data_IF_402063837898
#
_entry.id   IF_402063837898
#
_cell.length_a   1.000
_cell.length_b   1.000
_cell.length_c   1.000
_cell.angle_alpha   90.00
_cell.angle_beta   90.00
_cell.angle_gamma   90.00
#
_symmetry.space_group_name_H-M   'P 1'
#
loop_
_entity.id
_entity.type
_entity.pdbx_description
1 polymer ?
#
# COMPACT_ATOMS: atom_id res chain seq x y z
N UNK A 1 17.97 -51.35 -30.83
CA UNK A 1 17.87 -49.79 -30.88
C UNK A 1 17.05 -49.21 -29.88
N UNK A 2 16.45 -49.69 -28.98
CA UNK A 2 15.65 -49.04 -28.24
C UNK A 2 15.41 -48.69 -26.55
N UNK A 3 17.27 -49.34 -26.07
CA UNK A 3 17.30 -49.19 -24.78
C UNK A 3 17.68 -47.83 -23.76
N UNK A 4 18.30 -47.05 -25.21
CA UNK A 4 19.21 -45.89 -25.26
C UNK A 4 18.06 -44.60 -24.77
N UNK A 5 16.73 -44.43 -25.10
CA UNK A 5 15.63 -43.53 -24.95
C UNK A 5 15.15 -44.07 -23.95
N UNK A 6 15.41 -44.42 -22.92
CA UNK A 6 14.36 -45.14 -21.79
C UNK A 6 15.58 -44.42 -20.33
N UNK A 7 16.77 -43.78 -21.07
CA UNK A 7 17.14 -43.57 -19.58
C UNK A 7 17.60 -42.22 -19.80
N UNK A 8 17.03 -41.36 -20.54
CA UNK A 8 17.10 -39.56 -20.83
C UNK A 8 15.44 -39.25 -19.58
N UNK A 9 14.70 -39.90 -19.91
CA UNK A 9 13.60 -39.49 -19.05
C UNK A 9 13.15 -39.55 -17.65
N UNK A 10 14.24 -40.07 -16.95
CA UNK A 10 14.71 -40.43 -15.46
C UNK A 10 15.01 -39.24 -14.80
N UNK A 11 15.76 -38.28 -15.33
CA UNK A 11 16.56 -37.10 -14.43
C UNK A 11 15.96 -35.83 -14.54
N UNK A 12 13.96 -35.78 -15.33
CA UNK A 12 13.70 -35.26 -14.79
C UNK A 12 12.32 -35.10 -13.84
N UNK A 13 12.76 -35.47 -12.58
CA UNK A 13 11.90 -35.47 -11.44
C UNK A 13 12.16 -34.49 -10.74
N UNK A 14 11.02 -33.94 -9.93
CA UNK A 14 10.70 -32.71 -9.36
C UNK A 14 11.43 -32.34 -8.14
N UNK A 15 12.22 -31.29 -8.58
CA UNK A 15 13.37 -30.50 -7.34
C UNK A 15 11.64 -29.43 -6.97
N UNK A 16 10.60 -29.98 -6.59
CA UNK A 16 9.27 -28.69 -5.93
C UNK A 16 9.13 -29.54 -5.07
N UNK A 17 9.32 -29.80 -3.97
CA UNK A 17 8.86 -29.45 -2.79
C UNK A 17 9.94 -29.21 -1.23
N UNK A 18 9.93 -27.90 -1.35
CA UNK A 18 10.39 -26.91 0.35
C UNK A 18 10.22 -25.94 0.06
N UNK A 19 9.23 -25.78 -0.27
CA UNK A 19 7.78 -24.77 0.23
C UNK A 19 7.00 -24.75 1.73
N UNK A 20 7.74 -24.98 2.85
CA UNK A 20 7.18 -24.78 4.01
C UNK A 20 8.20 -24.89 4.87
N UNK A 21 9.20 -23.33 4.16
CA UNK A 21 10.08 -23.26 5.88
C UNK A 21 9.62 -23.07 7.00
N UNK A 22 9.94 -23.02 8.07
CA UNK A 22 9.14 -22.63 8.91
C UNK A 22 9.03 -21.13 9.24
N UNK A 23 7.97 -20.85 10.05
CA UNK A 23 7.48 -19.69 10.77
C UNK A 23 8.31 -19.81 12.13
N UNK A 24 9.89 -18.96 11.87
CA UNK A 24 10.30 -19.05 12.78
C UNK A 24 9.84 -17.85 13.30
N UNK A 25 8.60 -17.82 14.36
CA UNK A 25 7.95 -16.55 15.50
C UNK A 25 9.77 -15.94 16.18
N UNK A 26 10.58 -15.62 15.88
CA UNK A 26 11.25 -14.80 16.21
C UNK A 26 10.49 -13.58 17.00
N UNK A 27 10.53 -13.33 17.91
CA UNK A 27 10.33 -12.10 18.29
C UNK A 27 10.65 -11.43 18.08
N UNK A 28 10.87 -10.44 16.69
CA UNK A 28 11.39 -9.53 16.15
C UNK A 28 10.21 -8.55 16.61
N UNK A 29 10.56 -7.33 16.80
CA UNK A 29 9.50 -6.36 17.37
C UNK A 29 8.65 -5.84 16.21
N UNK A 30 7.62 -6.44 16.03
CA UNK A 30 7.01 -5.78 14.64
C UNK A 30 7.02 -4.50 14.70
N UNK A 31 8.06 -3.53 13.80
CA UNK A 31 7.66 -2.45 13.29
C UNK A 31 6.44 -2.49 13.25
N UNK A 32 5.39 -1.68 14.27
CA UNK A 32 4.06 -0.70 12.87
C UNK A 32 4.54 -0.24 12.20
N UNK A 33 5.23 -0.13 11.11
CA UNK A 33 4.92 0.81 10.16
C UNK A 33 3.60 1.89 10.01
N UNK A 34 3.33 2.69 11.36
CA UNK A 34 2.56 3.80 11.21
C UNK A 34 2.67 4.49 9.87
N UNK A 35 2.26 3.79 8.37
CA UNK A 35 1.72 4.50 8.21
C UNK A 35 1.30 6.13 7.87
N UNK A 36 2.13 6.65 7.81
CA UNK A 36 1.37 8.47 8.39
C UNK A 36 -0.09 8.53 7.37
N UNK A 37 -1.01 7.94 7.61
CA UNK A 37 -2.17 8.11 7.37
C UNK A 37 -3.02 9.41 7.80
N UNK A 38 -2.74 10.43 5.96
CA UNK A 38 -4.13 11.31 6.52
C UNK A 38 -4.50 11.65 7.79
N UNK A 39 -4.60 12.63 8.53
CA UNK A 39 -5.84 12.49 9.68
C UNK A 39 -7.10 12.57 8.95
N UNK A 40 -7.92 12.24 9.38
CA UNK A 40 -9.54 11.98 8.96
C UNK A 40 -10.35 11.74 10.18
N UNK A 41 -11.28 12.37 10.20
CA UNK A 41 -12.23 11.84 11.19
C UNK A 41 -13.73 11.33 10.01
N UNK A 42 -14.64 10.78 10.58
CA UNK A 42 -15.78 10.60 10.54
C UNK A 42 -17.19 10.31 11.53
N UNK A 43 -18.11 10.99 11.16
CA UNK A 43 -19.37 11.57 11.88
C UNK A 43 -21.13 10.90 10.86
N UNK A 44 -21.74 10.69 11.52
CA UNK A 44 -23.05 10.55 11.21
C UNK A 44 -23.62 11.01 12.62
N UNK A 45 -24.91 11.11 11.68
CA UNK A 45 -26.47 11.18 12.37
C UNK A 45 -27.58 10.45 11.65
N UNK A 46 -28.67 10.59 11.88
CA UNK A 46 -30.18 10.21 11.13
C UNK A 46 -29.77 10.68 9.85
N UNK A 47 -29.22 11.85 9.68
CA UNK A 47 -29.22 12.80 8.09
C UNK A 47 -28.72 12.85 7.79
N UNK A 48 -27.45 13.03 8.57
CA UNK A 48 -26.12 13.68 7.80
C UNK A 48 -24.92 12.30 8.15
N UNK A 49 -23.90 12.17 7.02
CA UNK A 49 -22.55 11.21 7.19
C UNK A 49 -21.83 12.85 6.92
N UNK A 50 -21.10 12.65 7.83
CA UNK A 50 -19.54 13.85 7.27
C UNK A 50 -18.33 12.84 7.46
N UNK A 51 -17.26 13.19 6.53
CA UNK A 51 -16.41 12.76 6.29
C UNK A 51 -15.43 13.97 6.35
N UNK A 52 -14.01 14.05 7.17
CA UNK A 52 -13.40 15.28 6.94
C UNK A 52 -11.77 14.63 6.94
N UNK A 53 -10.98 15.35 6.14
CA UNK A 53 -9.56 14.97 5.80
C UNK A 53 -8.47 15.79 5.87
N UNK A 54 -7.38 16.03 7.01
CA UNK A 54 -6.86 16.97 7.65
C UNK A 54 -5.48 16.61 6.60
N UNK A 55 -5.09 18.00 5.65
CA UNK A 55 -4.19 17.86 4.33
C UNK A 55 -3.36 19.22 4.31
N UNK A 56 -2.44 19.65 4.90
CA UNK A 56 -1.35 20.91 4.51
C UNK A 56 -2.07 22.00 5.40
N UNK A 57 -2.50 21.90 6.62
CA UNK A 57 -3.43 22.12 7.19
C UNK A 57 -4.71 23.41 6.80
N UNK A 58 -5.16 22.44 5.93
CA UNK A 58 -6.86 22.64 5.36
C UNK A 58 -7.01 21.46 5.76
N UNK A 59 -8.76 21.62 6.79
CA UNK A 59 -9.82 20.21 6.89
C UNK A 59 -10.47 20.55 5.07
N UNK A 60 -10.78 19.30 4.50
CA UNK A 60 -11.72 19.38 3.91
C UNK A 60 -12.86 18.00 4.46
N UNK A 61 -13.75 18.65 4.33
CA UNK A 61 -15.13 17.91 4.40
C UNK A 61 -15.77 18.06 3.25
N UNK A 62 -16.43 16.62 3.35
CA UNK A 62 -17.80 15.84 2.58
C UNK A 62 -18.89 15.63 3.65
N UNK A 63 -19.73 16.28 2.48
CA UNK A 63 -21.42 15.90 3.53
C UNK A 63 -22.04 15.11 2.62
N UNK A 64 -23.05 14.56 3.09
CA UNK A 64 -23.71 13.67 2.47
C UNK A 64 -25.23 13.48 3.15
N UNK A 65 -26.12 13.31 3.11
CA UNK A 65 -27.11 12.14 3.64
C UNK A 65 -27.32 10.97 3.68
N UNK A 66 -26.93 10.92 5.25
CA UNK A 66 -26.95 9.71 5.95
C UNK A 66 -27.45 8.26 5.08
N UNK A 67 -29.15 8.55 5.16
CA UNK A 67 -29.76 7.17 4.05
C UNK A 67 -29.51 6.95 2.84
N UNK A 68 -29.14 7.93 2.05
CA UNK A 68 -29.22 7.99 0.73
C UNK A 68 -27.49 8.12 -0.17
N UNK A 69 -26.49 8.75 0.36
CA UNK A 69 -25.18 9.03 0.43
C UNK A 69 -25.72 9.92 -0.59
N UNK A 70 -26.39 10.96 -0.32
CA UNK A 70 -26.60 12.18 -1.75
C UNK A 70 -26.05 12.80 -1.08
N UNK A 71 -24.64 14.07 -2.03
CA UNK A 71 -24.12 14.90 -1.60
C UNK A 71 -25.37 16.21 -1.34
N UNK A 72 -24.97 16.92 -0.09
CA UNK A 72 -25.32 18.12 0.06
C UNK A 72 -24.72 19.16 0.21
N UNK A 73 -24.95 19.64 -1.64
CA UNK A 73 -24.37 20.97 -1.54
C UNK A 73 -25.27 22.39 -0.57
N UNK A 74 -24.52 23.32 -0.47
CA UNK A 74 -25.18 24.59 -0.15
C UNK A 74 -24.91 24.72 1.68
N UNK A 75 -24.80 23.99 1.98
CA UNK A 75 -24.97 23.75 3.89
C UNK A 75 -23.56 24.51 4.51
N UNK A 76 -24.35 25.25 5.29
CA UNK A 76 -23.81 25.87 6.26
C UNK A 76 -22.78 24.98 7.41
N UNK A 77 -21.94 24.54 7.52
CA UNK A 77 -21.37 23.91 7.89
C UNK A 77 -20.02 24.43 9.43
N UNK A 78 -20.66 24.55 10.69
CA UNK A 78 -19.52 25.11 11.54
C UNK A 78 -18.66 24.41 12.31
N UNK A 79 -17.64 24.55 12.70
CA UNK A 79 -16.78 23.75 13.69
C UNK A 79 -16.26 24.26 15.05
N UNK A 80 -16.35 23.85 16.03
CA UNK A 80 -15.64 24.07 17.01
C UNK A 80 -14.69 22.64 17.71
N UNK A 81 -13.68 23.44 18.73
CA UNK A 81 -12.50 22.61 19.06
C UNK A 81 -12.00 23.95 20.26
N UNK A 82 -12.29 23.17 21.34
CA UNK A 82 -11.78 24.03 22.21
C UNK A 82 -12.37 25.94 22.61
N UNK A 83 -10.97 26.30 22.12
CA UNK A 83 -11.30 28.08 21.54
C UNK A 83 -11.56 27.96 20.06
N UNK A 84 -11.14 27.07 19.32
CA UNK A 84 -10.95 27.26 18.25
C UNK A 84 -12.95 26.99 17.23
N UNK A 85 -12.77 28.13 16.70
CA UNK A 85 -14.22 28.44 15.86
C UNK A 85 -13.50 27.93 14.53
N UNK A 86 -15.08 27.90 13.31
CA UNK A 86 -14.85 28.51 12.22
C UNK A 86 -15.55 27.99 11.49
N UNK A 87 -16.11 28.97 10.39
CA UNK A 87 -16.91 28.11 9.54
C UNK A 87 -16.46 27.07 8.14
N UNK A 88 -16.99 26.71 7.62
CA UNK A 88 -16.47 25.92 6.15
C UNK A 88 -16.71 26.68 5.24
N UNK A 89 -16.10 26.35 3.97
CA UNK A 89 -16.49 27.35 3.07
C UNK A 89 -16.51 26.30 2.04
N UNK A 90 -17.88 26.12 1.23
CA UNK A 90 -18.01 25.16 -0.16
C UNK A 90 -17.04 25.47 -1.28
N UNK A 91 -16.51 25.24 -1.70
CA UNK A 91 -15.50 25.06 -2.77
C UNK A 91 -15.73 24.00 -4.26
N UNK A 92 -16.44 22.99 -3.72
CA UNK A 92 -17.35 22.61 -5.03
C UNK A 92 -18.75 21.75 -3.81
N UNK A 93 -19.79 21.19 -5.06
CA UNK A 93 -21.42 20.65 -4.39
C UNK A 93 -20.69 19.62 -3.62
N UNK A 94 -21.13 19.61 -2.33
CA UNK A 94 -20.91 19.43 -1.28
C UNK A 94 -19.31 18.50 -0.59
N UNK A 95 -18.38 19.82 -1.21
CA UNK A 95 -17.20 19.74 -0.64
C UNK A 95 -16.70 20.81 0.22
N UNK A 96 -16.77 21.01 1.43
CA UNK A 96 -16.15 22.22 2.36
C UNK A 96 -15.06 22.15 2.88
N UNK A 97 -14.18 23.42 2.54
CA UNK A 97 -12.81 23.65 3.50
C UNK A 97 -12.85 24.45 4.56
N UNK A 98 -12.03 24.12 5.57
CA UNK A 98 -11.85 25.57 6.53
C UNK A 98 -10.33 25.26 7.08
N UNK A 99 -9.51 26.33 7.15
CA UNK A 99 -8.49 26.64 7.53
C UNK A 99 -7.83 25.97 9.07
N UNK A 100 -7.52 25.07 9.16
CA UNK A 100 -7.07 24.00 9.95
C UNK A 100 -6.06 23.98 11.05
N UNK A 101 -5.27 25.02 11.04
CA UNK A 101 -3.71 25.28 11.52
C UNK A 101 -3.36 24.44 13.06
N UNK A 102 -4.75 25.08 13.97
CA UNK A 102 -4.52 24.55 15.07
C UNK A 102 -4.61 23.24 15.10
N UNK A 103 -5.67 22.28 14.41
CA UNK A 103 -6.08 20.86 14.38
C UNK A 103 -4.77 19.96 14.09
N UNK A 104 -3.87 20.77 12.77
CA UNK A 104 -2.79 20.15 12.68
C UNK A 104 -2.07 19.59 13.74
N UNK A 105 -2.25 20.44 15.09
CA UNK A 105 -1.27 19.79 16.33
C UNK A 105 -1.12 17.90 16.52
N UNK A 106 0.21 17.54 16.38
CA UNK A 106 -0.03 16.21 17.14
C UNK A 106 -1.09 16.07 18.52
N UNK A 107 -1.93 15.46 18.44
CA UNK A 107 -3.13 14.81 19.59
C UNK A 107 -4.37 14.52 18.92
N UNK A 108 -5.31 14.73 20.19
CA UNK A 108 -6.65 14.25 19.84
C UNK A 108 -7.22 15.48 19.89
N UNK A 109 -8.05 16.12 18.77
CA UNK A 109 -8.87 16.94 18.45
C UNK A 109 -10.32 16.82 18.88
N UNK A 110 -11.05 16.89 19.76
CA UNK A 110 -12.86 16.91 20.02
C UNK A 110 -13.32 18.03 18.70
N UNK A 111 -14.02 17.69 18.32
CA UNK A 111 -14.85 18.55 17.34
C UNK A 111 -16.42 17.90 17.26
N UNK A 112 -16.73 19.64 17.49
CA UNK A 112 -18.55 19.70 17.83
C UNK A 112 -18.88 20.56 16.56
N UNK A 113 -19.26 19.83 15.55
CA UNK A 113 -20.19 20.74 13.94
C UNK A 113 -21.21 20.71 13.97
N UNK A 114 -21.71 21.90 13.84
CA UNK A 114 -22.91 22.22 13.55
C UNK A 114 -23.01 21.93 11.96
N UNK A 115 -24.21 21.14 11.33
CA UNK A 115 -24.42 21.40 9.80
C UNK A 115 -26.18 22.00 9.78
N UNK A 116 -26.06 22.89 8.78
CA UNK A 116 -27.18 23.48 8.63
C UNK A 116 -27.68 23.71 6.93
N UNK A 117 -28.61 22.87 6.46
CA UNK A 117 -28.85 22.26 4.80
C UNK A 117 -30.23 22.38 4.94
N UNK A 118 -30.54 24.17 4.31
CA UNK A 118 -32.37 24.32 4.37
C UNK A 118 -32.89 24.39 5.57
N UNK A 119 -33.64 23.63 5.76
CA UNK A 119 -34.49 23.62 6.98
C UNK A 119 -33.88 22.51 8.08
N UNK A 120 -33.33 21.81 8.08
CA UNK A 120 -32.09 20.74 8.84
C UNK A 120 -31.17 21.60 9.02
N UNK A 121 -31.44 21.13 10.47
CA UNK A 121 -30.37 21.23 11.83
C UNK A 121 -29.97 20.43 12.28
N UNK A 122 -28.68 19.90 12.37
CA UNK A 122 -28.00 18.78 13.10
C UNK A 122 -26.54 19.40 13.68
N UNK A 123 -26.55 18.59 14.68
CA UNK A 123 -25.18 18.05 15.42
C UNK A 123 -24.48 17.17 15.57
N UNK A 124 -23.46 17.11 14.97
CA UNK A 124 -22.24 15.71 15.05
C UNK A 124 -21.23 16.10 15.87
N UNK A 125 -20.66 14.86 16.84
CA UNK A 125 -19.53 15.08 17.22
C UNK A 125 -18.89 14.36 16.84
N UNK A 126 -17.39 14.60 16.39
CA UNK A 126 -16.13 13.68 16.03
C UNK A 126 -14.49 13.94 16.96
N UNK A 127 -13.82 13.18 16.42
CA UNK A 127 -12.16 14.00 16.75
C UNK A 127 -11.54 13.46 15.44
N UNK A 128 -10.58 13.91 15.78
CA UNK A 128 -9.48 14.40 14.41
C UNK A 128 -8.26 13.84 15.17
N UNK A 129 -7.97 12.64 15.11
CA UNK A 129 -6.54 12.20 15.77
C UNK A 129 -5.50 12.51 15.07
N UNK A 130 -4.76 13.28 15.20
CA UNK A 130 -3.49 14.02 14.54
C UNK A 130 -1.97 12.92 14.70
N UNK A 131 -1.41 12.04 14.39
CA UNK A 131 0.03 11.41 14.64
C UNK A 131 0.91 12.30 14.90
N UNK A 132 2.07 12.13 15.74
CA UNK A 132 3.11 12.89 15.44
C UNK A 132 3.93 12.62 14.08
N UNK A 133 4.44 14.06 13.27
CA UNK A 133 5.26 14.04 12.23
C UNK A 133 5.96 13.48 12.06
N UNK A 134 5.81 11.95 11.63
CA UNK A 134 6.79 11.09 10.88
C UNK A 134 7.49 12.06 9.99
N UNK A 135 8.48 12.05 10.65
CA UNK A 135 10.29 12.88 10.23
C UNK A 135 10.25 11.45 8.54
N UNK A 136 9.58 12.06 7.04
CA UNK A 136 9.81 11.31 6.47
C UNK A 136 11.43 10.90 6.18
N UNK A 137 11.67 10.15 6.51
CA UNK A 137 13.25 9.93 6.28
C UNK A 137 12.67 8.69 5.31
N UNK A 138 13.66 9.70 4.40
CA UNK A 138 13.31 9.12 2.71
C UNK A 138 14.44 8.13 2.32
N UNK A 139 13.55 6.34 3.59
CA UNK A 139 14.25 5.68 2.73
C UNK A 139 13.72 4.66 1.69
N UNK A 140 13.37 5.49 0.94
CA UNK A 140 13.25 5.22 -0.18
C UNK A 140 15.13 4.63 -1.25
N UNK A 141 15.01 3.28 -0.62
CA UNK A 141 16.59 2.87 -1.14
C UNK A 141 15.78 1.77 -1.18
N UNK A 142 15.29 1.02 -2.10
CA UNK A 142 14.44 0.11 -3.02
C UNK A 142 15.79 -0.10 -3.49
N UNK A 143 17.23 -0.62 -2.52
CA UNK A 143 18.04 -1.36 -2.78
C UNK A 143 17.28 -2.71 -4.18
N UNK A 144 16.98 -2.46 -5.11
CA UNK A 144 17.54 -3.78 -6.26
C UNK A 144 18.31 -4.54 -6.27
N UNK A 145 18.11 -5.38 -5.71
CA UNK A 145 19.38 -6.53 -5.18
C UNK A 145 19.51 -7.21 -6.66
N UNK A 146 20.42 -6.24 -7.23
CA UNK A 146 21.74 -7.06 -8.31
C UNK A 146 21.96 -8.13 -8.15
N UNK A 147 21.85 -8.49 -7.11
CA UNK A 147 22.83 -9.72 -6.91
C UNK A 147 21.52 -11.11 -7.10
N UNK A 148 20.05 -11.04 -7.39
CA UNK A 148 19.34 -12.30 -7.69
C UNK A 148 19.79 -12.53 -9.14
N UNK A 149 20.02 -11.17 -10.21
CA UNK A 149 19.83 -11.71 -11.70
C UNK A 149 21.68 -11.96 -11.66
N UNK A 150 23.02 -12.02 -11.02
CA UNK A 150 24.15 -12.07 -11.28
C UNK A 150 23.75 -13.80 -10.69
N UNK A 151 23.15 -14.33 -10.17
CA UNK A 151 23.26 -15.88 -9.48
C UNK A 151 22.23 -16.59 -10.44
N UNK A 152 21.35 -15.80 -10.79
CA UNK A 152 20.21 -17.03 -12.28
C UNK A 152 21.32 -16.93 -13.49
N UNK A 153 22.11 -15.60 -14.01
CA UNK A 153 22.85 -15.61 -15.24
C UNK A 153 24.03 -15.79 -15.13
N UNK A 154 24.51 -16.77 -14.03
CA UNK A 154 25.78 -17.62 -14.07
C UNK A 154 25.55 -18.82 -13.78
N UNK A 155 24.23 -19.19 -13.21
CA UNK A 155 24.03 -20.40 -13.51
C UNK A 155 23.48 -20.81 -14.97
N UNK A 156 23.06 -19.96 -15.86
CA UNK A 156 22.73 -20.20 -16.77
C UNK A 156 23.51 -20.59 -17.61
N UNK A 157 24.77 -19.71 -17.57
CA UNK A 157 26.12 -19.36 -18.46
C UNK A 157 27.00 -21.10 -18.35
N UNK A 158 26.76 -21.39 -17.12
CA UNK A 158 27.80 -22.74 -16.64
C UNK A 158 26.38 -23.98 -17.17
N UNK A 159 25.46 -23.99 -17.35
CA UNK A 159 25.15 -24.87 -18.13
C UNK A 159 24.85 -25.30 -19.78
N UNK A 160 24.82 -24.00 -19.85
CA UNK A 160 25.32 -23.91 -21.30
C UNK A 160 26.82 -24.26 -21.65
N UNK A 161 27.83 -23.51 -20.63
CA UNK A 161 29.25 -24.20 -21.02
C UNK A 161 29.13 -25.85 -21.24
N UNK A 162 28.51 -26.64 -20.37
CA UNK A 162 28.51 -27.73 -20.04
C UNK A 162 27.84 -28.42 -21.40
N UNK A 163 26.50 -27.88 -21.71
CA UNK A 163 25.91 -28.32 -22.89
C UNK A 163 26.93 -28.15 -24.37
N UNK A 164 27.87 -26.92 -24.60
CA UNK A 164 28.61 -26.94 -25.58
C UNK A 164 30.00 -27.95 -25.40
N UNK A 165 30.40 -28.12 -24.29
CA UNK A 165 31.35 -29.32 -23.82
C UNK A 165 30.89 -30.91 -24.31
N UNK A 166 30.09 -31.07 -23.82
CA UNK A 166 29.41 -31.84 -24.44
C UNK A 166 29.21 -32.51 -25.88
N UNK A 167 28.80 -31.44 -26.53
CA UNK A 167 28.54 -31.55 -27.78
C UNK A 167 29.54 -31.65 -28.60
N UNK A 168 30.69 -30.78 -28.17
CA UNK A 168 32.14 -30.92 -28.74
C UNK A 168 32.94 -32.21 -28.57
N UNK A 169 32.60 -33.23 -27.90
CA UNK A 169 33.31 -34.37 -27.28
C UNK A 169 32.24 -35.24 -27.83
N UNK A 170 30.85 -34.83 -28.25
CA UNK A 170 30.23 -36.21 -29.19
C UNK A 170 30.65 -35.88 -30.76
N UNK A 171 30.97 -34.56 -31.24
CA UNK A 171 31.76 -34.54 -32.55
C UNK A 171 32.94 -34.64 -32.98
N UNK A 172 34.06 -34.98 -31.80
CA UNK A 172 35.04 -35.64 -32.04
C UNK A 172 35.22 -37.08 -31.99
N UNK A 173 34.25 -37.88 -31.07
CA UNK A 173 34.21 -39.46 -31.21
C UNK A 173 34.01 -39.31 -32.66
N UNK A 174 32.77 -39.29 -33.15
CA UNK A 174 31.80 -39.42 -34.11
C UNK A 174 33.26 -38.75 -35.76
N UNK A 175 34.00 -38.12 -35.52
CA UNK A 175 34.68 -37.80 -36.62
C UNK A 175 35.86 -39.37 -36.95
N UNK A 176 36.01 -39.53 -35.43
CA UNK A 176 37.20 -40.82 -35.01
C UNK A 176 36.98 -42.01 -36.08
N UNK A 177 35.45 -42.33 -35.66
CA UNK A 177 35.06 -43.02 -36.20
C UNK A 177 34.30 -43.42 -38.15
N UNK A 178 34.16 -41.90 -38.38
CA UNK A 178 34.33 -42.09 -39.56
C UNK A 178 35.43 -42.32 -41.00
N UNK A 179 36.93 -42.57 -40.07
CA UNK A 179 37.97 -42.49 -41.31
C UNK A 179 38.72 -43.68 -40.77
N UNK A 180 37.80 -44.99 -40.26
CA UNK A 180 37.76 -46.49 -40.25
C UNK A 180 36.56 -47.17 -41.57
#
# INVERSE_FOLDING_TARGET
MNRLLTLACAILLPLSAWAHGGEDHGDAPVQVVIASSTPRLSTQTDQFELVGVLQDKVLTLYLDQFGTNTPVPKAQIELESGSWKATATEVSPAVYTVPAELLGQPGKHPLTITVQAGEATDLLDATLEVGPASEATHSAAHSHFWGEWAVWGGAGALALAAVALVARRRQKYQRKHRHL
#
